data_IF_767783437644
#
_entry.id   IF_767783437644
#
_cell.length_a   1.000
_cell.length_b   1.000
_cell.length_c   1.000
_cell.angle_alpha   90.00
_cell.angle_beta   90.00
_cell.angle_gamma   90.00
#
_symmetry.space_group_name_H-M   'P 1'
#
loop_
_entity.id
_entity.type
_entity.pdbx_description
1 polymer ?
#
# COMPACT_ATOMS: atom_id res chain seq x y z
N UNK A 1 -4.80 -7.58 12.04
CA UNK A 1 -4.59 -8.16 10.44
C UNK A 1 -5.75 -7.74 9.63
N UNK A 2 -6.84 -8.45 9.79
CA UNK A 2 -7.71 -8.20 9.01
C UNK A 2 -8.14 -7.36 8.96
N UNK A 3 -8.31 -5.76 10.16
CA UNK A 3 -8.37 -4.42 10.75
C UNK A 3 -7.68 -3.63 9.46
N UNK A 4 -6.38 -3.93 9.27
CA UNK A 4 -4.80 -3.62 8.71
C UNK A 4 -5.24 -3.72 7.33
N UNK A 5 -4.94 -4.61 6.89
CA UNK A 5 -5.49 -5.27 5.61
C UNK A 5 -6.79 -4.38 4.92
N UNK A 6 -7.84 -4.66 5.57
CA UNK A 6 -8.95 -4.23 4.93
C UNK A 6 -9.12 -2.58 4.76
N UNK A 7 -8.44 -1.32 6.11
CA UNK A 7 -8.12 -0.34 5.88
C UNK A 7 -7.24 0.35 4.85
N UNK A 8 -6.21 -0.73 4.96
CA UNK A 8 -5.29 -0.52 3.21
C UNK A 8 -5.96 -0.55 2.05
N UNK A 9 -6.93 -1.58 1.93
CA UNK A 9 -7.07 -1.63 0.77
C UNK A 9 -8.07 -0.43 0.50
N UNK A 10 -9.43 -0.19 1.52
CA UNK A 10 -10.06 0.58 1.44
C UNK A 10 -9.38 1.98 1.01
N UNK A 11 -8.49 2.65 1.53
CA UNK A 11 -7.60 3.50 1.46
C UNK A 11 -6.84 3.38 -0.59
N UNK A 12 -6.19 2.44 -0.33
CA UNK A 12 -5.55 2.11 -1.61
C UNK A 12 -6.97 2.16 -3.21
N UNK A 13 -8.17 1.63 -2.85
CA UNK A 13 -9.21 1.91 -3.85
C UNK A 13 -9.70 3.43 -3.64
N UNK A 14 -9.53 4.09 -2.70
CA UNK A 14 -10.02 5.44 -2.70
C UNK A 14 -8.74 6.24 -3.42
N UNK A 15 -7.62 6.15 -3.34
CA UNK A 15 -6.46 6.78 -4.16
C UNK A 15 -6.59 6.65 -5.46
N UNK A 16 -6.83 4.79 -6.12
CA UNK A 16 -7.21 5.40 -7.61
C UNK A 16 -8.48 5.69 -7.89
N UNK A 17 -9.92 6.07 -7.11
CA UNK A 17 -11.13 6.18 -7.05
C UNK A 17 -10.39 8.18 -7.67
N UNK A 18 -9.94 8.64 -7.15
CA UNK A 18 -9.83 10.01 -6.74
C UNK A 18 -8.79 10.49 -8.09
N UNK A 19 -7.89 9.54 -8.18
CA UNK A 19 -7.12 9.56 -9.27
C UNK A 19 -7.51 10.01 -10.87
N UNK A 20 -9.12 8.28 -10.96
CA UNK A 20 -9.76 8.34 -11.98
C UNK A 20 -10.66 9.75 -12.05
N UNK A 21 -11.23 9.70 -10.56
CA UNK A 21 -12.21 11.00 -11.08
C UNK A 21 -11.59 12.55 -11.16
N UNK A 22 -10.37 12.52 -11.16
CA UNK A 22 -9.73 14.26 -11.03
C UNK A 22 -9.29 14.04 -11.96
N UNK A 23 -9.12 13.47 -13.67
CA UNK A 23 -8.77 13.60 -15.07
C UNK A 23 -7.26 13.35 -14.62
N UNK A 24 -6.00 13.83 -14.08
CA UNK A 24 -5.14 13.31 -14.05
C UNK A 24 -4.65 12.23 -14.27
N UNK A 25 -4.95 11.52 -15.72
CA UNK A 25 -4.67 10.19 -15.94
C UNK A 25 -3.80 10.08 -16.25
N UNK A 26 -2.84 9.33 -14.94
CA UNK A 26 -1.06 8.92 -14.89
C UNK A 26 -1.79 7.64 -14.81
N UNK A 27 -1.45 7.03 -16.04
CA UNK A 27 -2.01 5.37 -16.53
C UNK A 27 -1.01 4.74 -15.43
N UNK A 28 0.08 4.71 -15.32
CA UNK A 28 1.53 4.32 -14.18
C UNK A 28 1.13 4.54 -13.04
N UNK A 29 0.38 5.11 -12.44
CA UNK A 29 0.35 5.50 -11.15
C UNK A 29 -1.66 4.41 -10.33
N UNK A 30 -1.65 4.26 -11.12
CA UNK A 30 -3.49 3.84 -11.41
C UNK A 30 -2.66 2.35 -11.69
N UNK A 31 -1.84 1.99 -12.57
CA UNK A 31 -1.39 0.64 -12.49
C UNK A 31 -0.22 0.39 -11.60
N UNK A 32 -0.06 1.50 -11.23
CA UNK A 32 1.51 0.74 -10.03
C UNK A 32 0.46 0.99 -8.51
N UNK A 33 -1.13 1.42 -8.06
CA UNK A 33 -1.92 1.14 -7.48
C UNK A 33 -2.58 0.26 -7.06
N UNK A 34 -3.47 -0.29 -8.65
CA UNK A 34 -3.75 -2.00 -8.84
C UNK A 34 -2.63 -2.88 -7.87
N UNK A 35 -1.61 -2.76 -8.59
CA UNK A 35 -0.07 -3.93 -7.70
C UNK A 35 -0.05 -3.60 -6.62
N UNK A 36 -0.59 -2.28 -6.15
CA UNK A 36 -0.40 -2.07 -4.43
C UNK A 36 -1.76 -2.90 -3.93
N UNK A 37 -2.32 -2.89 -4.65
CA UNK A 37 -3.96 -3.36 -4.14
C UNK A 37 -4.27 -5.13 -4.42
N UNK A 38 -3.56 -6.00 -5.20
CA UNK A 38 -3.03 -7.03 -5.35
C UNK A 38 -2.60 -7.60 -4.32
N UNK A 39 -1.83 -6.72 -3.88
CA UNK A 39 -0.37 -6.92 -3.27
C UNK A 39 -1.36 -7.04 -1.80
N UNK A 40 -1.80 -6.22 -0.78
CA UNK A 40 -2.50 -5.94 0.03
C UNK A 40 -3.40 -7.25 0.40
N UNK A 41 -3.88 -7.62 -0.27
CA UNK A 41 -4.93 -9.14 -0.87
C UNK A 41 -4.28 -10.48 -1.11
N UNK A 42 -3.14 -10.50 -1.60
CA UNK A 42 -2.30 -11.68 -2.28
C UNK A 42 -1.19 -11.79 -1.08
N UNK A 43 -1.15 -10.87 -0.09
CA UNK A 43 0.33 -11.23 0.66
C UNK A 43 -0.39 -12.31 1.76
N UNK A 44 -1.84 -12.60 1.96
CA UNK A 44 -2.37 -13.33 3.24
C UNK A 44 -2.46 -14.70 2.70
N UNK A 45 -1.75 -15.04 1.10
CA UNK A 45 -2.20 -16.25 0.55
C UNK A 45 -0.70 -16.57 0.86
N UNK A 46 0.57 -16.10 1.11
CA UNK A 46 1.69 -16.26 1.12
C UNK A 46 1.75 -17.00 1.86
N UNK A 47 3.24 -17.78 1.68
CA UNK A 47 3.93 -18.90 2.80
C UNK A 47 4.82 -17.41 3.69
N UNK A 48 4.73 -17.51 4.94
CA UNK A 48 5.20 -16.61 6.19
C UNK A 48 6.40 -15.83 5.95
N UNK A 49 7.31 -16.09 5.05
CA UNK A 49 8.78 -15.17 5.25
C UNK A 49 8.85 -14.60 4.00
N UNK A 50 7.80 -14.95 3.01
CA UNK A 50 7.65 -14.59 1.67
C UNK A 50 6.64 -12.71 2.54
N UNK A 51 6.15 -13.00 3.46
CA UNK A 51 4.86 -12.01 3.50
C UNK A 51 5.58 -10.74 3.87
N UNK A 52 6.55 -10.53 4.80
CA UNK A 52 6.97 -9.67 5.08
C UNK A 52 7.98 -8.52 4.42
N UNK A 53 8.51 -10.02 3.20
CA UNK A 53 9.43 -9.16 1.90
C UNK A 53 8.00 -8.67 1.07
N UNK A 54 6.78 -9.24 0.89
CA UNK A 54 5.65 -8.66 -0.07
C UNK A 54 5.06 -7.32 0.45
N UNK A 55 5.37 -7.13 1.60
CA UNK A 55 4.59 -6.07 2.23
C UNK A 55 5.75 -4.70 2.59
N UNK A 56 6.97 -5.11 3.32
CA UNK A 56 8.04 -4.10 2.79
C UNK A 56 8.30 -3.63 0.99
N UNK A 57 8.07 -4.78 -0.08
CA UNK A 57 8.17 -4.52 -1.33
C UNK A 57 7.15 -3.64 -1.97
N UNK A 58 6.14 -3.95 -1.65
CA UNK A 58 4.51 -3.23 -1.41
C UNK A 58 4.16 -1.88 -1.53
N UNK A 59 4.96 -1.51 0.41
CA UNK A 59 4.58 -0.59 0.97
C UNK A 59 5.63 0.64 0.22
N UNK A 60 6.69 0.33 0.06
CA UNK A 60 7.80 0.69 -0.54
C UNK A 60 7.40 1.57 -2.24
N UNK A 61 6.95 0.24 -2.48
CA UNK A 61 6.45 0.50 -4.26
C UNK A 61 5.13 1.88 -3.94
N UNK A 62 4.11 1.68 -3.13
CA UNK A 62 3.35 2.69 -2.95
C UNK A 62 3.97 4.25 -2.26
N UNK A 63 5.29 4.06 -1.53
CA UNK A 63 5.25 5.39 -0.86
C UNK A 63 6.63 5.87 -2.73
N UNK A 64 6.90 5.16 -3.12
CA UNK A 64 7.43 5.83 -4.31
C UNK A 64 6.73 6.27 -5.29
N UNK A 65 5.36 5.40 -5.86
CA UNK A 65 4.53 6.15 -6.53
C UNK A 65 3.80 7.28 -5.96
N UNK A 66 3.80 7.33 -4.32
CA UNK A 66 4.00 8.66 -4.19
C UNK A 66 4.37 9.79 -3.97
N UNK A 67 6.21 9.45 -4.22
CA UNK A 67 7.12 10.54 -3.55
C UNK A 67 6.71 11.03 -5.36
N UNK A 68 7.18 9.93 -6.50
CA UNK A 68 7.02 10.72 -7.61
C UNK A 68 5.66 11.81 -7.81
N UNK A 69 4.39 11.33 -7.42
CA UNK A 69 3.06 12.38 -7.62
C UNK A 69 3.67 13.77 -7.14
N UNK A 70 4.32 13.40 -5.43
CA UNK A 70 4.89 14.86 -4.91
C UNK A 70 5.70 15.44 -5.97
N UNK A 71 6.11 14.89 -6.52
CA UNK A 71 7.64 16.10 -7.60
C UNK A 71 7.15 16.10 -8.87
N UNK A 72 5.83 15.76 -9.06
CA UNK A 72 5.49 16.30 -10.52
C UNK A 72 4.16 17.15 -10.32
N UNK A 73 3.24 17.12 -9.54
CA UNK A 73 2.43 17.62 -9.05
C UNK A 73 2.07 19.06 -7.99
N UNK A 74 3.35 18.18 -7.09
CA UNK A 74 2.98 18.86 -6.04
C UNK A 74 1.56 18.09 -4.96
N UNK A 75 1.88 18.72 -3.50
CA UNK A 75 0.44 17.92 -2.83
C UNK A 75 0.09 19.24 -2.24
N UNK A 76 -1.41 18.86 -1.61
CA UNK A 76 -1.96 19.77 -0.89
C UNK A 76 -2.17 18.63 0.54
N UNK A 77 -2.62 19.21 1.76
CA UNK A 77 -2.43 18.26 2.94
C UNK A 77 -3.08 17.05 2.68
N UNK A 78 -4.09 16.85 2.44
CA UNK A 78 -4.68 15.83 1.93
C UNK A 78 -3.72 14.75 1.44
N UNK A 79 -2.93 14.53 0.23
CA UNK A 79 -2.39 13.90 0.03
C UNK A 79 -1.38 13.34 0.78
N UNK A 80 -0.85 14.51 1.84
CA UNK A 80 0.44 14.14 2.80
C UNK A 80 -0.15 13.22 3.68
N UNK A 81 -1.83 13.49 4.05
CA UNK A 81 -2.17 12.34 5.26
C UNK A 81 -2.37 10.85 4.56
N UNK A 82 -2.39 10.82 3.49
CA UNK A 82 -2.67 9.75 2.71
C UNK A 82 -1.83 8.88 2.78
N UNK A 83 -0.75 9.44 2.13
CA UNK A 83 0.72 9.12 2.18
C UNK A 83 1.46 8.45 3.25
N UNK A 84 1.73 9.50 4.16
CA UNK A 84 1.61 8.67 5.74
C UNK A 84 0.73 7.73 6.28
N UNK A 85 -0.33 8.20 6.16
CA UNK A 85 -1.30 6.48 6.79
C UNK A 85 -0.99 5.29 6.13
N UNK A 86 -0.81 5.29 4.37
CA UNK A 86 -0.41 3.98 3.78
C UNK A 86 0.70 3.71 4.11
N UNK A 87 1.38 4.57 4.52
CA UNK A 87 2.96 3.88 4.51
C UNK A 87 3.14 3.35 6.27
N UNK A 88 2.42 3.88 6.92
CA UNK A 88 2.44 3.81 8.27
C UNK A 88 1.97 2.27 8.30
N UNK A 89 0.72 2.17 7.39
CA UNK A 89 -0.26 1.06 7.67
C UNK A 89 0.84 -0.39 7.28
N UNK A 90 1.28 0.11 6.10
CA UNK A 90 2.46 -1.24 5.35
C UNK A 90 3.29 -1.71 6.38
N UNK A 91 4.30 -0.79 7.29
CA UNK A 91 4.96 -1.07 8.19
C UNK A 91 4.22 -1.78 9.09
N UNK A 92 2.98 -1.52 9.58
CA UNK A 92 2.48 -2.02 10.82
C UNK A 92 2.13 -3.61 10.30
N UNK A 93 2.05 -3.78 8.88
CA UNK A 93 1.58 -5.28 7.92
C UNK A 93 2.91 -6.13 8.33
N UNK A 94 3.59 -5.29 8.22
CA UNK A 94 5.29 -5.64 7.83
C UNK A 94 5.67 -6.13 9.17
N UNK A 95 5.78 -5.29 10.08
CA UNK A 95 5.79 -6.23 11.39
C UNK A 95 4.61 -6.88 12.14
N UNK A 96 3.81 -7.23 11.90
CA UNK A 96 2.62 -8.17 11.87
C UNK A 96 3.23 -9.13 11.23
N UNK A 97 3.78 -9.59 10.61
CA UNK A 97 3.84 -10.63 9.85
C UNK A 97 5.50 -11.02 10.79
N UNK A 98 6.56 -10.40 10.57
CA UNK A 98 7.16 -10.42 11.40
C UNK A 98 6.67 -11.25 12.40
N UNK A 99 5.93 -10.28 13.50
CA UNK A 99 6.17 -11.05 14.84
C UNK A 99 5.45 -11.78 15.08
N UNK A 100 4.20 -12.66 14.19
CA UNK A 100 4.06 -14.24 14.26
C UNK A 100 4.96 -15.17 15.08
N UNK A 101 4.52 -16.38 15.91
CA UNK A 101 5.37 -16.99 16.24
C UNK A 101 5.32 -17.71 15.25
N UNK A 102 6.57 -19.20 14.75
CA UNK A 102 6.97 -20.54 14.00
C UNK A 102 5.73 -21.08 14.42
N UNK A 103 4.85 -22.01 13.84
CA UNK A 103 3.79 -23.29 14.05
C UNK A 103 5.08 -23.94 14.58
N UNK A 104 4.93 -24.56 15.92
CA UNK A 104 5.67 -25.57 16.22
C UNK A 104 5.19 -26.75 15.68
N UNK A 105 5.65 -27.39 15.14
CA UNK A 105 5.30 -28.21 14.14
C UNK A 105 5.61 -29.69 15.22
#
# INVERSE_FOLDING_TARGET
>A
MFIVTSVLGLITVFDIVIHVVTDLVEPWRIAGNIIVLVSVFGVLLLPRLRRVWVAIAAGGWNLALNLIHISLNGIGALGIVLIATTTVLWLVLAILFARRPKPVV
#
